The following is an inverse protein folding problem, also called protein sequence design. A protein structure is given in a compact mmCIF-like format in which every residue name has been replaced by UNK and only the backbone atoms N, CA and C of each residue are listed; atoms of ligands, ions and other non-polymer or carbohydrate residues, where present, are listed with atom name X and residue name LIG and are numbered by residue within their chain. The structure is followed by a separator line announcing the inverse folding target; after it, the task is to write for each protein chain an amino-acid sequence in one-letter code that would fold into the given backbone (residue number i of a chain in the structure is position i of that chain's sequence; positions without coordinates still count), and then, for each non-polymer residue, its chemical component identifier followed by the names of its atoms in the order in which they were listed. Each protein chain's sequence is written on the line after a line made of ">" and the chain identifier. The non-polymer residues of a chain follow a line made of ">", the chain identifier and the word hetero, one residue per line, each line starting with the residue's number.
data_IF_001106296317
#
_entry.id   IF_001106296317
#
_cell.length_a   1.000
_cell.length_b   1.000
_cell.length_c   1.000
_cell.angle_alpha   90.00
_cell.angle_beta   90.00
_cell.angle_gamma   90.00
#
_symmetry.space_group_name_H-M   'P 1'
#
loop_
_entity.id
_entity.type
_entity.pdbx_description
1 polymer ?
#
# COMPACT_ATOMS: atom_id res chain seq x y z
N UNK A 1 -22.67 -64.40 26.40
CA UNK A 1 -23.36 -63.04 26.58
C UNK A 1 -21.30 -62.83 26.01
N UNK A 2 -21.32 -62.25 24.91
CA UNK A 2 -19.71 -61.96 24.16
C UNK A 2 -19.38 -60.74 24.73
N UNK A 3 -18.43 -60.72 25.53
CA UNK A 3 -17.26 -59.69 26.32
C UNK A 3 -16.44 -59.49 25.38
N UNK A 4 -16.68 -58.67 23.85
CA UNK A 4 -16.10 -57.68 23.54
C UNK A 4 -14.85 -56.85 24.22
N UNK A 5 -13.65 -57.06 24.53
CA UNK A 5 -12.51 -56.39 24.72
C UNK A 5 -11.90 -55.38 23.93
N UNK A 6 -12.35 -54.35 24.34
CA UNK A 6 -12.35 -52.83 23.43
C UNK A 6 -10.50 -52.77 23.85
N UNK A 7 -9.64 -52.89 23.14
CA UNK A 7 -8.33 -52.29 23.24
C UNK A 7 -8.41 -50.94 22.93
N UNK A 8 -8.18 -50.29 23.87
CA UNK A 8 -7.91 -48.81 24.17
C UNK A 8 -6.10 -48.88 23.35
N UNK A 9 -6.33 -48.20 22.48
CA UNK A 9 -4.88 -47.83 21.72
C UNK A 9 -4.76 -46.87 22.76
N UNK A 10 -3.97 -46.69 23.13
CA UNK A 10 -3.19 -45.79 24.27
C UNK A 10 -3.13 -43.92 23.79
N UNK A 11 -3.65 -43.43 23.95
CA UNK A 11 -3.23 -41.37 23.11
C UNK A 11 -1.80 -41.39 23.46
N UNK A 12 -0.82 -41.28 22.67
CA UNK A 12 0.43 -41.38 22.87
C UNK A 12 0.72 -39.13 22.80
N UNK A 13 0.66 -39.39 24.60
CA UNK A 13 1.17 -37.69 24.73
C UNK A 13 2.30 -37.69 24.34
N UNK A 14 2.46 -36.89 23.36
CA UNK A 14 4.22 -36.09 23.10
C UNK A 14 4.63 -35.56 24.02
N UNK A 15 5.25 -35.80 24.90
CA UNK A 15 6.35 -34.67 25.61
C UNK A 15 6.73 -33.97 24.75
N UNK A 16 6.66 -32.61 25.19
CA UNK A 16 6.86 -31.22 24.19
C UNK A 16 7.89 -31.27 23.40
N UNK A 17 7.97 -30.13 22.22
CA UNK A 17 8.69 -30.28 21.46
C UNK A 17 10.07 -30.24 21.63
N UNK A 18 11.35 -30.76 21.20
CA UNK A 18 12.52 -31.06 21.61
C UNK A 18 12.93 -29.11 21.28
N UNK A 19 14.05 -29.00 22.39
CA UNK A 19 14.61 -27.40 21.92
C UNK A 19 14.91 -27.54 20.36
N UNK A 20 15.46 -28.48 20.09
CA UNK A 20 15.52 -28.69 18.77
C UNK A 20 14.93 -28.07 17.37
N UNK A 21 14.01 -28.66 17.90
CA UNK A 21 12.34 -28.81 16.87
C UNK A 21 12.03 -27.09 16.72
N UNK A 22 11.92 -27.08 17.98
CA UNK A 22 11.85 -25.16 18.13
C UNK A 22 12.84 -24.01 17.07
N UNK A 23 14.14 -24.54 17.35
CA UNK A 23 14.79 -23.35 17.22
C UNK A 23 14.80 -23.89 15.75
N UNK A 24 14.53 -25.28 15.19
CA UNK A 24 14.68 -25.76 13.55
C UNK A 24 13.11 -24.54 13.17
N UNK A 25 12.45 -24.91 13.62
CA UNK A 25 10.87 -24.11 13.54
C UNK A 25 11.35 -22.79 12.97
N UNK A 26 11.60 -21.69 14.04
CA UNK A 26 11.81 -20.63 14.21
C UNK A 26 13.19 -19.73 12.97
N UNK A 27 13.82 -20.76 12.49
CA UNK A 27 14.78 -20.50 11.67
C UNK A 27 14.18 -20.64 10.24
N UNK A 28 13.57 -21.79 9.93
CA UNK A 28 12.80 -21.94 8.70
C UNK A 28 11.81 -20.20 8.98
N UNK A 29 11.01 -19.98 10.10
CA UNK A 29 9.77 -19.00 10.00
C UNK A 29 10.76 -17.34 9.44
N UNK A 30 12.14 -17.59 10.39
CA UNK A 30 12.75 -16.33 10.25
C UNK A 30 13.22 -15.91 8.80
N UNK A 31 13.64 -16.77 8.04
CA UNK A 31 13.80 -16.87 6.37
C UNK A 31 12.88 -16.57 5.94
N UNK A 32 11.49 -17.14 6.22
CA UNK A 32 10.36 -16.49 5.52
C UNK A 32 9.96 -15.51 5.79
N UNK A 33 9.36 -14.90 6.91
CA UNK A 33 9.57 -13.41 7.60
C UNK A 33 10.73 -12.69 6.22
N UNK A 34 11.46 -13.08 6.72
CA UNK A 34 12.92 -12.05 5.45
C UNK A 34 12.93 -11.75 3.92
N UNK A 35 11.93 -12.80 3.44
CA UNK A 35 11.82 -12.73 2.31
C UNK A 35 10.26 -12.09 1.72
N UNK A 36 8.97 -12.29 2.79
CA UNK A 36 8.18 -11.76 3.15
C UNK A 36 8.20 -10.02 2.93
N UNK A 37 8.80 -9.75 4.00
CA UNK A 37 9.43 -8.18 4.48
C UNK A 37 10.05 -7.43 3.02
N UNK A 38 10.64 -8.04 2.71
CA UNK A 38 11.40 -7.58 1.09
C UNK A 38 10.57 -7.19 0.39
N UNK A 39 9.73 -8.55 -0.32
CA UNK A 39 8.89 -8.73 -0.78
C UNK A 39 7.49 -7.10 -0.89
N UNK A 40 7.70 -7.02 0.37
CA UNK A 40 6.50 -6.03 1.02
C UNK A 40 6.83 -4.88 0.89
N UNK A 41 8.29 -4.10 1.04
CA UNK A 41 8.96 -3.09 0.67
C UNK A 41 8.72 -2.91 -0.81
N UNK A 42 9.35 -4.40 -1.77
CA UNK A 42 8.97 -3.92 -3.07
C UNK A 42 7.49 -3.90 -3.22
N UNK A 43 6.78 -4.01 -2.97
CA UNK A 43 5.40 -3.48 -3.90
C UNK A 43 4.66 -2.44 -2.69
N UNK A 44 5.47 -2.04 -2.36
CA UNK A 44 4.65 -0.59 -1.38
C UNK A 44 5.40 0.67 -2.40
N UNK A 45 6.24 0.64 -2.64
CA UNK A 45 6.82 1.34 -4.07
C UNK A 45 5.66 1.68 -5.23
N UNK A 46 5.22 0.50 -5.56
CA UNK A 46 4.08 0.57 -6.62
C UNK A 46 2.87 1.27 -6.00
N UNK A 47 2.64 0.92 -4.79
CA UNK A 47 1.09 1.80 -4.30
C UNK A 47 1.33 2.50 -4.04
N UNK A 48 2.66 3.42 -3.38
CA UNK A 48 2.83 5.28 -3.49
C UNK A 48 3.16 5.99 -4.52
N UNK A 49 3.46 5.56 -5.99
CA UNK A 49 3.06 6.10 -7.29
C UNK A 49 1.88 6.15 -7.50
N UNK A 50 1.28 5.16 -7.47
CA UNK A 50 -0.17 5.09 -8.12
C UNK A 50 -1.18 6.16 -6.72
N UNK A 51 -0.78 6.15 -5.72
CA UNK A 51 -1.22 7.19 -4.59
C UNK A 51 -0.86 8.43 -4.99
N UNK A 52 0.50 8.89 -5.22
CA UNK A 52 0.65 10.22 -5.58
C UNK A 52 0.04 10.85 -7.01
N UNK A 53 -0.17 9.94 -8.05
CA UNK A 53 -0.85 9.97 -9.15
C UNK A 53 -2.50 10.13 -9.29
N UNK A 54 -2.84 10.00 -7.96
CA UNK A 54 -4.16 9.97 -7.64
C UNK A 54 -4.39 11.28 -6.95
N UNK A 55 -3.46 11.89 -5.56
CA UNK A 55 -3.21 12.99 -5.08
C UNK A 55 -3.07 13.92 -6.25
N UNK A 56 -2.34 14.10 -7.09
CA UNK A 56 -2.27 15.23 -8.08
C UNK A 56 -3.48 15.10 -9.25
N UNK A 57 -4.40 14.08 -9.61
CA UNK A 57 -5.51 14.21 -10.22
C UNK A 57 -6.50 15.39 -9.45
N UNK A 58 -6.89 14.72 -7.66
CA UNK A 58 -7.84 15.34 -7.35
C UNK A 58 -7.42 16.66 -6.96
N UNK A 59 -5.75 17.47 -6.55
CA UNK A 59 -5.60 18.91 -6.48
C UNK A 59 -5.93 19.19 -8.06
N UNK A 60 -5.50 18.92 -9.13
CA UNK A 60 -5.92 19.31 -10.54
C UNK A 60 -7.37 19.59 -10.35
N UNK A 61 -8.21 18.73 -10.16
CA UNK A 61 -9.85 18.88 -10.36
C UNK A 61 -9.92 20.25 -9.27
N UNK A 62 -9.43 20.59 -7.54
CA UNK A 62 -9.82 21.68 -7.41
C UNK A 62 -9.43 22.64 -7.49
N UNK A 63 -7.95 22.90 -8.53
CA UNK A 63 -7.69 24.32 -9.04
C UNK A 63 -8.82 24.74 -9.95
N UNK A 64 -8.90 23.73 -10.97
CA UNK A 64 -10.10 23.65 -11.80
C UNK A 64 -11.59 24.23 -11.39
N UNK A 65 -11.51 23.74 -10.13
CA UNK A 65 -13.31 24.09 -9.53
C UNK A 65 -12.56 25.46 -9.38
N UNK A 66 -11.74 25.98 -8.15
CA UNK A 66 -11.27 27.47 -7.93
C UNK A 66 -11.17 27.96 -9.00
N UNK A 67 -10.74 27.74 -10.25
CA UNK A 67 -10.83 28.86 -11.38
C UNK A 67 -12.05 29.27 -11.70
N UNK A 68 -13.14 27.80 -11.86
CA UNK A 68 -14.45 28.18 -11.98
C UNK A 68 -15.28 29.37 -10.97
N UNK A 69 -14.68 29.60 -9.61
CA UNK A 69 -15.23 30.58 -8.79
C UNK A 69 -14.75 31.76 -8.72
N UNK A 70 -13.55 31.42 -9.59
CA UNK A 70 -12.74 33.05 -9.76
C UNK A 70 -11.47 33.22 -8.73
N UNK A 71 -11.01 31.86 -8.55
CA UNK A 71 -10.30 32.41 -7.34
C UNK A 71 -8.74 32.27 -8.28
N UNK A 72 -7.93 32.66 -7.69
CA UNK A 72 -6.88 32.68 -7.72
C UNK A 72 -6.15 31.28 -8.13
N UNK A 73 -5.14 30.50 -9.05
CA UNK A 73 -4.56 29.39 -9.20
C UNK A 73 -3.40 29.29 -8.06
N UNK A 74 -3.45 28.26 -7.63
CA UNK A 74 -1.92 27.96 -6.35
C UNK A 74 -0.78 27.19 -7.24
N UNK A 75 0.20 28.45 -7.29
CA UNK A 75 1.50 27.61 -7.92
C UNK A 75 1.96 26.42 -7.40
N UNK A 76 2.19 25.79 -5.78
CA UNK A 76 2.56 24.82 -5.14
C UNK A 76 1.33 24.82 -3.82
N UNK A 77 1.83 22.79 -3.81
CA UNK A 77 1.09 22.14 -2.97
C UNK A 77 2.05 21.18 -2.22
N UNK A 78 2.26 21.57 -1.14
CA UNK A 78 3.07 20.66 -0.08
C UNK A 78 1.95 19.73 0.80
N UNK A 79 2.11 18.24 0.69
CA UNK A 79 1.54 17.64 1.79
C UNK A 79 2.17 16.64 1.68
N UNK A 80 2.71 16.18 3.15
CA UNK A 80 3.17 15.36 3.49
C UNK A 80 4.99 14.63 2.61
N UNK A 81 5.55 15.99 3.34
CA UNK A 81 6.79 15.67 2.55
C UNK A 81 7.12 15.89 0.83
N UNK A 82 5.93 15.49 0.13
CA UNK A 82 5.78 15.55 -1.49
C UNK A 82 5.18 17.03 -1.82
N UNK A 83 6.04 17.30 -2.90
CA UNK A 83 6.01 18.71 -3.29
C UNK A 83 4.94 18.69 -4.73
N UNK A 84 4.07 18.95 -4.83
CA UNK A 84 3.19 19.36 -6.08
C UNK A 84 3.32 21.00 -6.75
N UNK A 85 3.73 21.15 -7.85
CA UNK A 85 3.99 22.13 -8.79
C UNK A 85 2.85 21.83 -9.64
N UNK A 86 2.40 23.58 -9.38
CA UNK A 86 0.74 23.51 -10.26
C UNK A 86 1.10 24.40 -11.28
N UNK A 87 1.08 24.27 -12.64
CA UNK A 87 0.41 25.13 -13.75
C UNK A 87 -0.75 25.24 -14.27
N UNK A 88 -1.40 26.88 -13.91
CA UNK A 88 -2.71 26.48 -14.41
C UNK A 88 -2.61 27.51 -15.99
N UNK A 89 -3.03 27.20 -16.89
CA UNK A 89 -3.10 27.37 -18.08
C UNK A 89 -4.57 28.25 -18.69
N UNK A 90 -4.87 29.11 -18.13
CA UNK A 90 -6.70 29.19 -18.91
C UNK A 90 -7.12 27.92 -17.89
N UNK A 91 -7.78 27.24 -19.10
CA UNK A 91 -8.94 25.56 -18.66
C UNK A 91 -8.47 24.41 -18.28
N UNK A 92 -7.06 24.37 -18.57
CA UNK A 92 -6.08 23.65 -18.12
C UNK A 92 -5.12 23.78 -17.07
N UNK A 93 -5.16 22.61 -15.99
CA UNK A 93 -4.43 22.50 -14.59
C UNK A 93 -3.55 21.60 -15.10
N UNK A 94 -1.86 21.64 -14.67
CA UNK A 94 -1.15 20.38 -15.04
C UNK A 94 -0.41 20.80 -13.36
N UNK A 95 -0.70 19.59 -12.71
CA UNK A 95 0.38 18.94 -11.52
C UNK A 95 1.29 18.15 -12.06
N UNK A 96 2.52 18.67 -11.81
CA UNK A 96 3.71 17.82 -11.32
C UNK A 96 4.55 17.36 -10.00
N UNK A 97 4.60 16.32 -9.86
CA UNK A 97 4.91 15.39 -8.34
C UNK A 97 6.62 14.95 -9.02
N UNK A 98 7.04 14.07 -8.18
CA UNK A 98 7.98 13.38 -7.79
C UNK A 98 8.59 12.48 -9.24
N UNK A 99 7.00 11.51 -9.50
CA UNK A 99 6.99 10.37 -10.08
C UNK A 99 6.43 11.09 -11.41
N UNK A 100 6.09 11.93 -12.16
CA UNK A 100 5.55 12.42 -12.67
C UNK A 100 3.88 13.54 -13.06
N UNK A 101 3.47 13.41 -14.12
CA UNK A 101 2.74 14.82 -14.18
C UNK A 101 1.25 14.55 -14.45
N UNK A 102 0.34 14.98 -14.15
CA UNK A 102 -1.15 14.96 -14.20
C UNK A 102 -1.59 16.24 -15.12
N UNK A 103 -2.49 16.29 -16.44
CA UNK A 103 -2.99 17.45 -17.40
C UNK A 103 -4.45 17.47 -17.05
N UNK A 104 -4.89 18.05 -16.86
CA UNK A 104 -6.63 17.87 -17.01
C UNK A 104 -7.00 19.54 -17.69
N UNK A 105 -7.65 18.99 -18.30
CA UNK A 105 -8.54 20.62 -19.42
C UNK A 105 -10.10 20.03 -18.85
N UNK A 106 -10.60 21.63 -18.25
CA UNK A 106 -12.16 21.42 -18.35
C UNK A 106 -12.55 21.51 -19.83
N UNK A 107 -12.79 20.17 -20.23
CA UNK A 107 -13.91 19.72 -21.04
C UNK A 107 -15.35 20.47 -21.14
N UNK A 108 -15.53 21.47 -21.99
CA UNK A 108 -16.77 22.02 -21.74
C UNK A 108 -17.78 20.86 -22.36
N UNK A 109 -18.46 20.07 -21.16
CA UNK A 109 -19.78 19.64 -21.31
C UNK A 109 -21.20 20.05 -21.37
#
# INVERSE_FOLDING_TARGET
>A
MILIRYKRNGCHYRKGAGLVAVLFTLMLFSIMLSGLSRWLSAQQRDGVQSYQRYQALLLAQNQLARQRLGLECETQYRQNQLVFQIDCHGKQVKVRFVWGEVILSAEKR
#
